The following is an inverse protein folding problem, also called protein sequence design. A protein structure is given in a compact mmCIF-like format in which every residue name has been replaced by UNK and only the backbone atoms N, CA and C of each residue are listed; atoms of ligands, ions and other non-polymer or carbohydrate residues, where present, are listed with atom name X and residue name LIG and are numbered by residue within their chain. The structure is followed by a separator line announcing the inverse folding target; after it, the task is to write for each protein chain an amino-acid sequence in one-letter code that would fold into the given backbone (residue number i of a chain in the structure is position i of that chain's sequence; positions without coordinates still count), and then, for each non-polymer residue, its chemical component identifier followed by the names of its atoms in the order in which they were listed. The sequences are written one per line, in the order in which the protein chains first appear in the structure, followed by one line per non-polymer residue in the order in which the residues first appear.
data_IF_370493824952
#
_entry.id   IF_370493824952
#
_cell.length_a   1.000
_cell.length_b   1.000
_cell.length_c   1.000
_cell.angle_alpha   90.00
_cell.angle_beta   90.00
_cell.angle_gamma   90.00
#
_symmetry.space_group_name_H-M   'P 1'
#
loop_
_entity.id
_entity.type
_entity.pdbx_description
1 polymer ?
#
# COMPACT_ATOMS: atom_id res chain seq x y z
N UNK A 1 1.00 -21.21 -6.48
CA UNK A 1 1.16 -20.01 -7.59
C UNK A 1 2.62 -19.27 -7.26
N UNK A 2 3.11 -18.71 -7.64
CA UNK A 2 3.98 -17.59 -6.99
C UNK A 2 3.06 -15.94 -7.71
N UNK A 3 2.66 -15.17 -6.42
CA UNK A 3 2.13 -13.84 -7.11
C UNK A 3 2.81 -13.09 -7.31
N UNK A 4 3.01 -11.92 -8.12
CA UNK A 4 4.23 -10.55 -8.46
C UNK A 4 2.95 -9.86 -7.11
N UNK A 5 3.39 -8.90 -6.38
CA UNK A 5 2.55 -7.58 -6.22
C UNK A 5 3.70 -6.85 -6.43
N UNK A 6 2.96 -5.58 -6.91
CA UNK A 6 4.04 -4.15 -7.43
C UNK A 6 2.93 -3.34 -7.11
N UNK A 7 3.32 -1.93 -7.39
CA UNK A 7 3.03 -0.79 -7.70
C UNK A 7 3.12 0.46 -8.29
N UNK A 8 2.52 1.11 -9.17
CA UNK A 8 2.88 2.36 -9.74
C UNK A 8 2.70 3.80 -9.44
N UNK A 9 3.39 4.40 -9.77
CA UNK A 9 3.24 6.52 -8.63
C UNK A 9 3.02 7.28 -9.99
N UNK A 10 2.29 7.73 -10.04
CA UNK A 10 2.14 9.00 -11.11
C UNK A 10 1.87 10.61 -10.67
N UNK A 11 2.64 10.98 -11.19
CA UNK A 11 2.39 12.58 -11.19
C UNK A 11 1.66 13.23 -12.67
N UNK A 12 0.51 13.22 -12.55
CA UNK A 12 -0.36 13.65 -14.06
C UNK A 12 -0.24 12.17 -14.62
N UNK A 13 0.16 12.39 -15.80
CA UNK A 13 0.46 11.03 -17.11
C UNK A 13 1.96 10.68 -17.23
N UNK A 14 2.56 11.43 -15.94
CA UNK A 14 4.24 10.74 -15.88
C UNK A 14 4.33 9.43 -14.56
N UNK A 15 5.09 8.67 -15.53
CA UNK A 15 5.20 7.15 -13.74
C UNK A 15 6.67 8.04 -13.05
N UNK A 16 6.21 8.03 -11.71
CA UNK A 16 7.30 8.78 -10.93
C UNK A 16 8.25 7.32 -10.11
N UNK A 17 7.40 6.58 -10.14
CA UNK A 17 7.82 5.31 -9.03
C UNK A 17 6.98 3.81 -9.36
N UNK A 18 7.80 2.94 -9.44
CA UNK A 18 7.01 1.55 -9.65
C UNK A 18 7.88 0.84 -8.58
N UNK A 19 7.19 -0.24 -8.52
CA UNK A 19 7.66 -1.43 -8.02
C UNK A 19 7.01 -2.78 -8.24
N UNK A 20 7.76 -3.56 -8.47
CA UNK A 20 7.76 -5.16 -8.93
C UNK A 20 8.05 -6.38 -8.08
N UNK A 21 7.29 -7.09 -7.14
CA UNK A 21 8.37 -7.85 -6.36
C UNK A 21 7.60 -9.02 -6.62
N UNK A 22 8.06 -10.14 -7.07
CA UNK A 22 7.57 -11.92 -7.20
C UNK A 22 8.04 -12.13 -5.90
N UNK A 23 6.97 -12.71 -5.26
CA UNK A 23 6.53 -13.33 -3.61
C UNK A 23 7.99 -14.46 -3.50
N UNK A 24 8.94 -14.32 -2.85
CA UNK A 24 9.63 -15.87 -2.69
C UNK A 24 9.45 -16.93 -2.09
N UNK A 25 8.10 -16.64 -1.39
CA UNK A 25 7.43 -17.42 -0.25
C UNK A 25 6.40 -17.93 -1.27
N UNK A 26 4.96 -19.14 -0.98
CA UNK A 26 4.00 -19.51 -1.87
C UNK A 26 2.82 -18.67 -0.51
N UNK A 27 2.59 -17.53 -0.67
CA UNK A 27 1.68 -17.08 0.60
C UNK A 27 0.81 -18.07 1.11
N UNK A 28 0.69 -17.66 2.20
CA UNK A 28 -0.34 -18.38 3.28
C UNK A 28 -1.98 -18.00 2.72
N UNK A 29 -1.74 -16.43 2.73
CA UNK A 29 -3.23 -15.42 1.96
C UNK A 29 -2.24 -14.02 1.46
N UNK A 30 -3.36 -14.16 0.22
CA UNK A 30 -2.79 -12.99 -0.59
C UNK A 30 -3.34 -11.77 -0.02
N UNK A 31 -4.43 -11.57 0.87
CA UNK A 31 -4.86 -10.02 1.65
C UNK A 31 -3.65 -10.00 2.52
N UNK A 32 -2.86 -10.25 3.30
CA UNK A 32 -1.39 -9.90 3.95
C UNK A 32 -0.87 -9.25 3.18
N UNK A 33 -0.55 -9.54 1.78
CA UNK A 33 0.55 -9.11 1.38
C UNK A 33 0.37 -8.17 0.52
N UNK A 34 -1.16 -7.95 0.23
CA UNK A 34 -2.01 -6.54 -0.11
C UNK A 34 -2.02 -5.29 0.70
N UNK A 35 -2.12 -6.21 1.95
CA UNK A 35 -1.68 -4.82 2.69
C UNK A 35 -0.54 -4.10 2.87
N UNK A 36 0.27 -5.35 3.03
CA UNK A 36 2.06 -4.66 3.51
C UNK A 36 2.29 -3.63 1.91
N UNK A 37 1.63 -4.46 0.40
CA UNK A 37 1.78 -3.11 -0.23
C UNK A 37 1.44 -2.11 -0.28
N UNK A 38 -0.09 -2.14 -0.03
CA UNK A 38 -0.78 -1.03 0.25
C UNK A 38 -0.43 0.05 1.16
N UNK A 39 0.01 -0.02 2.50
CA UNK A 39 0.97 0.66 3.37
C UNK A 39 2.81 1.26 2.45
N UNK A 40 3.34 0.42 2.14
CA UNK A 40 4.61 0.55 1.08
C UNK A 40 3.90 2.14 0.26
N UNK A 41 2.79 1.52 -0.80
CA UNK A 41 2.33 2.79 -1.28
C UNK A 41 2.49 4.01 -0.84
N UNK A 42 1.46 4.08 0.80
CA UNK A 42 1.22 4.71 1.00
C UNK A 42 2.70 5.84 1.40
N UNK A 43 3.43 5.07 2.25
CA UNK A 43 4.68 5.62 2.35
C UNK A 43 5.51 6.52 1.44
N UNK A 44 5.35 5.80 0.50
CA UNK A 44 5.82 6.18 -1.01
C UNK A 44 5.71 7.36 -1.18
N UNK A 45 3.82 8.15 -1.44
CA UNK A 45 3.13 9.00 -1.65
C UNK A 45 3.51 10.17 -0.91
N UNK A 46 3.73 9.55 0.20
CA UNK A 46 4.22 10.72 1.19
C UNK A 46 5.21 11.30 1.40
N UNK A 47 6.52 10.35 0.91
CA UNK A 47 7.88 10.61 0.65
C UNK A 47 7.69 11.58 -0.37
N UNK A 48 7.34 11.33 -1.54
CA UNK A 48 7.03 12.14 -3.33
C UNK A 48 6.49 13.28 -2.66
N UNK A 49 4.91 13.47 -2.11
CA UNK A 49 4.67 14.93 -1.35
C UNK A 49 5.44 15.91 -0.58
N UNK A 50 6.23 15.16 0.43
CA UNK A 50 7.50 15.85 1.08
C UNK A 50 8.35 16.40 0.10
N UNK A 51 8.92 15.00 -0.60
CA UNK A 51 10.28 16.31 -1.53
C UNK A 51 9.24 17.07 -2.62
N UNK A 52 8.29 16.62 -3.06
CA UNK A 52 7.56 17.96 -4.33
C UNK A 52 7.25 19.25 -3.47
N UNK A 53 6.90 19.19 -2.23
CA UNK A 53 6.90 20.61 -1.20
C UNK A 53 8.15 21.46 -1.03
N UNK A 54 9.53 20.75 -0.95
CA UNK A 54 10.56 21.41 -0.64
C UNK A 54 11.20 21.53 -2.01
N UNK A 55 10.67 20.72 -2.94
CA UNK A 55 10.77 21.97 -4.51
C UNK A 55 10.02 22.73 -4.69
N UNK A 56 8.84 23.47 -3.86
CA UNK A 56 8.14 24.57 -3.92
C UNK A 56 7.31 23.98 -5.50
N UNK A 57 7.13 22.86 -5.95
CA UNK A 57 5.85 22.10 -6.43
C UNK A 57 4.40 21.11 -5.85
N UNK A 58 4.33 21.71 -4.63
CA UNK A 58 3.02 21.12 -3.80
C UNK A 58 1.95 21.07 -4.65
N UNK A 59 1.31 19.25 -4.41
CA UNK A 59 0.36 19.61 -5.03
C UNK A 59 -0.99 19.37 -3.67
N UNK A 60 -1.93 20.29 -4.55
CA UNK A 60 -3.29 20.33 -3.82
C UNK A 60 -4.12 19.32 -3.13
N UNK A 61 -4.16 18.19 -4.44
CA UNK A 61 -4.90 17.48 -4.73
C UNK A 61 -4.55 16.45 -3.67
N UNK A 62 -5.64 15.44 -3.19
CA UNK A 62 -5.27 14.20 -2.20
C UNK A 62 -5.31 13.13 -3.54
N UNK A 63 -3.85 12.22 -3.00
CA UNK A 63 -3.38 11.05 -3.47
C UNK A 63 -4.45 10.40 -3.95
N UNK A 64 -4.63 9.85 -4.93
CA UNK A 64 -5.72 8.47 -5.83
C UNK A 64 -4.94 7.28 -6.03
N UNK A 65 -5.66 6.84 -4.93
CA UNK A 65 -5.21 5.07 -4.53
C UNK A 65 -6.09 4.24 -5.30
N UNK A 66 -5.43 3.64 -6.63
CA UNK A 66 -6.65 2.62 -7.12
C UNK A 66 -5.55 1.11 -6.53
N UNK A 67 -6.50 0.19 -6.35
CA UNK A 67 -6.27 -1.23 -5.80
C UNK A 67 -7.31 -2.17 -5.91
N UNK A 68 -6.85 -3.48 -5.99
CA UNK A 68 -8.16 -4.44 -6.01
C UNK A 68 -8.18 -5.41 -5.11
N UNK A 69 -9.65 -4.52 -4.83
CA UNK A 69 -10.24 -4.58 -3.42
C UNK A 69 -10.89 -6.26 -2.13
N UNK A 70 -10.96 -6.77 -2.81
CA UNK A 70 -11.17 -8.07 -2.70
C UNK A 70 -10.77 -8.23 -0.98
N UNK A 71 -9.55 -8.07 -1.01
CA UNK A 71 -8.56 -7.77 0.40
C UNK A 71 -8.76 -6.85 0.68
N UNK A 72 -8.61 -5.71 0.27
CA UNK A 72 -8.49 -4.58 1.51
C UNK A 72 -10.02 -3.83 2.39
N UNK A 73 -10.78 -4.35 1.46
CA UNK A 73 -12.09 -3.88 2.05
C UNK A 73 -12.79 -4.76 3.17
N UNK A 74 -12.40 -6.02 3.52
CA UNK A 74 -12.12 -7.26 4.50
C UNK A 74 -11.67 -6.81 5.84
N UNK A 75 -10.16 -6.09 5.52
CA UNK A 75 -9.48 -6.26 6.42
C UNK A 75 -9.51 -4.33 6.82
N UNK A 76 -10.20 -3.31 5.93
CA UNK A 76 -10.43 -1.89 6.63
C UNK A 76 -11.66 -1.95 7.68
N UNK A 77 -12.60 -2.82 7.29
CA UNK A 77 -14.04 -2.93 7.94
C UNK A 77 -13.52 -4.18 9.13
N UNK A 78 -12.78 -4.37 9.20
CA UNK A 78 -12.42 -5.56 10.34
C UNK A 78 -11.64 -4.75 11.52
N UNK A 79 -10.44 -3.60 10.75
CA UNK A 79 -9.79 -2.52 11.46
C UNK A 79 -10.62 -1.63 12.25
N UNK A 80 -11.95 -1.54 11.85
CA UNK A 80 -12.59 -0.34 12.16
C UNK A 80 -13.34 -1.09 13.08
N UNK A 81 -13.43 -1.83 13.18
CA UNK A 81 -14.34 -2.68 14.30
C UNK A 81 -13.09 -3.55 15.44
N UNK A 82 -11.54 -3.94 14.84
CA UNK A 82 -11.05 -4.54 15.94
C UNK A 82 -10.30 -3.68 16.83
N UNK A 83 -10.53 -2.15 17.04
CA UNK A 83 -10.02 -1.61 18.04
C UNK A 83 -10.71 -1.61 19.32
N UNK A 84 -11.55 -3.15 19.31
CA UNK A 84 -11.61 -3.46 20.65
C UNK A 84 -11.15 -4.98 21.31
N UNK A 85 -10.14 -5.62 19.95
CA UNK A 85 -10.15 -7.11 20.41
C UNK A 85 -8.91 -7.32 20.20
N UNK A 86 -8.09 -7.77 21.47
CA UNK A 86 -7.11 -8.52 22.26
C UNK A 86 -6.17 -9.08 21.25
N UNK A 87 -4.86 -9.25 21.25
CA UNK A 87 -4.02 -10.41 20.80
C UNK A 87 -4.16 -11.30 19.85
N UNK A 88 -3.60 -11.19 19.06
CA UNK A 88 -2.50 -12.50 18.43
C UNK A 88 -1.49 -12.19 18.00
N UNK A 89 -0.26 -13.17 18.73
CA UNK A 89 0.66 -13.70 18.26
C UNK A 89 2.28 -12.65 17.87
N UNK A 90 3.20 -12.96 18.77
CA UNK A 90 4.49 -12.97 18.31
C UNK A 90 4.56 -14.11 17.03
N UNK A 91 5.98 -14.45 16.28
CA UNK A 91 6.62 -15.44 15.78
C UNK A 91 7.87 -14.67 15.01
N UNK A 92 9.27 -14.67 15.86
CA UNK A 92 10.34 -14.00 15.68
C UNK A 92 10.40 -13.55 14.34
#
# INVERSE_FOLDING_TARGET
MRSTTGYCVYLGKNLVSWMAKKQHRVSRSSTKAEFRSLVAIVAEITWIQSLLTELHAKHTKPPLIWCDILGVVLLTTNLVLHSKSKYFELDL
#
